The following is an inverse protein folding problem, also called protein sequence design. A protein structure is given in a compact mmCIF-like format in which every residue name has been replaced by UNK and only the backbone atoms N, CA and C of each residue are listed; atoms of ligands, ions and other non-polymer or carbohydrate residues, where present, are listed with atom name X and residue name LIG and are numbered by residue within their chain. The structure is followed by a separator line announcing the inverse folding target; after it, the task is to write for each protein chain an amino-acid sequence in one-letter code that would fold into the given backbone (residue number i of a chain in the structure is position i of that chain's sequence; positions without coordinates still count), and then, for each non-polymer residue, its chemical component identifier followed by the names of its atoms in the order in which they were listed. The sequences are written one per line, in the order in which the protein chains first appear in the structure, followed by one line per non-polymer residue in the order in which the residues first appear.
data_IF_600752034684
#
_entry.id   IF_600752034684
#
_cell.length_a   1.000
_cell.length_b   1.000
_cell.length_c   1.000
_cell.angle_alpha   90.00
_cell.angle_beta   90.00
_cell.angle_gamma   90.00
#
_symmetry.space_group_name_H-M   'P 1'
#
loop_
_entity.id
_entity.type
_entity.pdbx_description
1 polymer ?
#
# COMPACT_ATOMS: atom_id res chain seq x y z
N UNK A 1 15.01 -6.01 -18.27
CA UNK A 1 13.47 -5.65 -18.95
C UNK A 1 12.53 -5.75 -17.46
N UNK A 2 12.06 -5.09 -17.60
CA UNK A 2 10.97 -4.75 -16.39
C UNK A 2 9.73 -5.21 -16.62
N UNK A 3 9.69 -6.37 -15.75
CA UNK A 3 8.43 -7.41 -15.61
C UNK A 3 7.40 -7.08 -14.41
N UNK A 4 6.65 -7.03 -15.10
CA UNK A 4 4.89 -6.81 -14.33
C UNK A 4 4.52 -8.10 -13.99
N UNK A 5 4.41 -8.58 -12.56
CA UNK A 5 3.55 -10.07 -12.39
C UNK A 5 2.49 -9.63 -11.89
N UNK A 6 1.39 -10.19 -13.13
CA UNK A 6 -0.01 -10.11 -12.92
C UNK A 6 -0.63 -11.48 -12.08
N UNK A 7 -1.33 -11.40 -11.03
CA UNK A 7 -1.96 -12.03 -10.27
C UNK A 7 -3.10 -11.95 -9.89
N UNK A 8 -4.26 -12.53 -9.86
CA UNK A 8 -5.87 -12.81 -9.05
C UNK A 8 -5.43 -12.17 -7.43
N UNK A 9 -4.84 -12.50 -6.64
CA UNK A 9 -5.02 -12.35 -5.37
C UNK A 9 -4.05 -11.97 -4.56
N UNK A 10 -3.78 -11.19 -3.66
CA UNK A 10 -2.13 -10.42 -2.77
C UNK A 10 -0.97 -10.98 -2.62
N UNK A 11 -2.07 -12.17 -2.17
CA UNK A 11 -0.68 -13.27 -1.92
C UNK A 11 0.09 -14.15 -2.71
N UNK A 12 -0.59 -14.04 -3.79
CA UNK A 12 0.23 -14.90 -5.05
C UNK A 12 0.69 -13.91 -5.56
N UNK A 13 0.16 -12.70 -5.68
CA UNK A 13 1.07 -11.33 -6.19
C UNK A 13 2.93 -11.32 -5.42
N UNK A 14 2.25 -11.27 -4.07
CA UNK A 14 3.53 -11.17 -3.29
C UNK A 14 4.96 -12.49 -3.68
N UNK A 15 3.96 -13.63 -3.85
CA UNK A 15 4.77 -14.56 -3.89
C UNK A 15 5.17 -14.85 -5.58
N UNK A 16 5.21 -14.54 -6.52
CA UNK A 16 5.71 -14.00 -8.24
C UNK A 16 6.71 -13.20 -7.00
N UNK A 17 6.35 -11.80 -6.88
CA UNK A 17 7.87 -11.31 -6.75
C UNK A 17 9.10 -11.69 -6.30
N UNK A 18 8.50 -11.94 -4.58
CA UNK A 18 9.46 -12.61 -3.41
C UNK A 18 10.53 -13.55 -3.90
N UNK A 19 9.71 -14.56 -5.16
CA UNK A 19 10.51 -15.73 -5.65
C UNK A 19 11.26 -14.68 -6.62
N UNK A 20 11.14 -14.10 -7.33
CA UNK A 20 11.54 -13.50 -8.60
C UNK A 20 13.10 -12.41 -8.11
N UNK A 21 13.22 -12.14 -6.81
CA UNK A 21 13.88 -11.63 -6.15
C UNK A 21 14.81 -12.88 -5.67
N UNK A 22 14.48 -14.19 -5.12
CA UNK A 22 14.94 -15.07 -4.62
C UNK A 22 15.76 -15.35 -5.59
N UNK A 23 15.49 -15.55 -7.12
CA UNK A 23 16.50 -16.34 -8.23
C UNK A 23 17.41 -14.66 -8.69
N UNK A 24 17.48 -13.26 -7.80
CA UNK A 24 18.38 -12.65 -8.56
C UNK A 24 19.40 -13.13 -7.93
N UNK A 25 20.86 -12.61 -8.49
CA UNK A 25 22.09 -12.91 -7.55
C UNK A 25 22.41 -11.59 -6.53
N UNK A 26 21.80 -10.82 -6.27
CA UNK A 26 22.03 -9.86 -5.61
C UNK A 26 20.89 -9.82 -4.79
N UNK A 27 19.90 -10.38 -4.63
CA UNK A 27 18.38 -10.64 -3.86
C UNK A 27 17.77 -9.34 -4.20
N UNK A 28 18.31 -8.54 -4.90
CA UNK A 28 17.74 -6.81 -5.06
C UNK A 28 17.52 -7.17 -6.55
N UNK A 29 16.28 -6.05 -7.19
CA UNK A 29 15.90 -5.46 -8.39
C UNK A 29 15.39 -4.40 -8.14
N UNK A 30 15.42 -3.47 -9.49
CA UNK A 30 14.91 -2.12 -9.34
C UNK A 30 13.61 -2.14 -9.92
N UNK A 31 12.51 -1.21 -9.99
CA UNK A 31 11.38 -1.60 -10.32
C UNK A 31 10.37 -2.98 -10.30
N UNK A 32 10.66 -3.26 -9.44
CA UNK A 32 9.20 -4.81 -9.10
C UNK A 32 7.92 -4.04 -9.12
N UNK A 33 7.14 -4.86 -10.42
CA UNK A 33 5.72 -4.15 -10.62
C UNK A 33 4.59 -5.28 -10.70
N UNK A 34 3.95 -5.16 -9.82
CA UNK A 34 2.98 -6.68 -9.20
C UNK A 34 1.13 -5.64 -9.38
N UNK A 35 1.11 -6.45 -10.28
CA UNK A 35 -0.82 -5.93 -10.87
C UNK A 35 -1.79 -7.52 -9.96
N UNK A 36 -2.45 -6.95 -9.26
CA UNK A 36 -3.67 -7.51 -8.89
C UNK A 36 -4.76 -7.00 -8.88
N UNK A 37 -5.12 -8.10 -9.67
CA UNK A 37 -6.88 -8.53 -9.72
C UNK A 37 -8.15 -8.19 -8.99
N UNK A 38 -8.01 -8.51 -8.07
CA UNK A 38 -8.83 -8.88 -6.81
C UNK A 38 -8.19 -9.09 -5.81
N UNK A 39 -7.67 -7.87 -5.29
CA UNK A 39 -6.99 -7.48 -4.04
C UNK A 39 -7.81 -7.80 -2.73
N UNK A 40 -8.72 -7.78 -2.67
CA UNK A 40 -9.59 -7.90 -1.47
C UNK A 40 -10.02 -9.62 -1.41
N UNK A 41 -9.94 -9.91 -2.44
CA UNK A 41 -9.82 -11.66 -2.42
C UNK A 41 -8.84 -12.09 -1.81
N UNK A 42 -9.19 -13.78 -0.53
CA UNK A 42 -8.45 -14.32 -0.13
C UNK A 42 -9.37 -15.83 0.00
N UNK A 43 -8.23 -16.94 -0.06
CA UNK A 43 -8.62 -18.32 0.00
C UNK A 43 -8.15 -19.03 1.12
N UNK A 44 -8.36 -19.63 1.62
CA UNK A 44 -7.62 -20.96 2.93
C UNK A 44 -6.47 -20.34 2.47
N UNK A 45 -6.20 -21.16 1.27
CA UNK A 45 -4.47 -21.31 0.61
C UNK A 45 -3.58 -19.83 1.38
N UNK A 46 -3.96 -18.86 0.67
CA UNK A 46 -3.76 -17.67 1.00
C UNK A 46 -3.80 -17.88 2.93
N UNK A 47 -4.51 -17.84 3.40
CA UNK A 47 -4.50 -17.99 4.96
C UNK A 47 -3.26 -18.62 5.48
N UNK A 48 -2.96 -19.90 5.42
CA UNK A 48 -2.21 -21.14 5.53
C UNK A 48 -0.32 -20.34 4.77
N UNK A 49 -0.44 -19.41 3.93
CA UNK A 49 0.91 -18.68 3.11
C UNK A 49 0.99 -17.70 4.44
N UNK A 50 -0.11 -16.65 4.47
CA UNK A 50 0.18 -16.24 5.58
C UNK A 50 0.52 -16.71 7.00
N UNK A 51 0.00 -17.39 7.36
CA UNK A 51 0.52 -18.24 8.85
C UNK A 51 1.79 -18.84 8.83
N UNK A 52 2.20 -19.22 7.97
CA UNK A 52 3.64 -19.91 7.26
C UNK A 52 4.75 -18.81 7.84
N UNK A 53 4.46 -17.64 6.92
CA UNK A 53 5.16 -16.47 7.13
C UNK A 53 5.31 -15.97 8.34
N UNK A 54 4.47 -15.29 9.02
CA UNK A 54 4.05 -14.78 10.25
C UNK A 54 5.05 -16.07 10.83
N UNK A 55 4.79 -16.98 10.45
CA UNK A 55 5.61 -18.29 12.18
C UNK A 55 7.19 -18.28 11.57
N UNK A 56 7.48 -17.75 10.43
CA UNK A 56 8.71 -17.70 9.74
C UNK A 56 9.55 -16.32 10.61
N UNK A 57 8.53 -15.09 10.44
CA UNK A 57 8.63 -14.00 10.78
C UNK A 57 9.16 -14.34 12.81
N UNK A 58 8.17 -14.97 13.04
CA UNK A 58 8.21 -14.93 14.77
C UNK A 58 9.41 -15.35 15.08
N UNK A 59 9.87 -16.50 14.43
CA UNK A 59 11.32 -17.54 14.77
C UNK A 59 12.69 -16.48 14.79
N UNK A 60 12.28 -15.20 14.39
CA UNK A 60 13.39 -14.52 13.89
C UNK A 60 13.24 -13.28 14.58
N UNK A 61 12.23 -12.98 15.73
CA UNK A 61 12.27 -11.84 16.47
C UNK A 61 11.89 -11.00 15.45
N UNK A 62 11.41 -10.89 14.21
CA UNK A 62 11.01 -9.61 13.16
C UNK A 62 10.33 -9.07 14.36
N UNK A 63 10.59 -7.38 14.16
CA UNK A 63 9.56 -6.55 14.89
C UNK A 63 7.68 -6.66 14.64
N UNK A 64 7.84 -6.94 13.56
CA UNK A 64 6.09 -6.64 13.25
C UNK A 64 5.84 -8.39 12.65
N UNK A 65 4.21 -8.66 13.07
CA UNK A 65 4.02 -9.71 11.73
C UNK A 65 3.40 -9.32 10.64
N UNK A 66 2.92 -9.99 9.87
CA UNK A 66 2.06 -9.78 8.22
C UNK A 66 1.10 -8.35 8.83
N UNK A 67 0.04 -8.77 9.45
CA UNK A 67 -0.96 -8.00 10.28
C UNK A 67 -0.69 -7.09 11.03
N UNK A 68 0.39 -6.88 11.90
CA UNK A 68 0.92 -5.46 12.23
C UNK A 68 1.87 -4.47 10.98
N UNK A 69 2.33 -5.37 10.07
CA UNK A 69 2.78 -4.37 8.72
C UNK A 69 1.51 -4.44 7.88
N UNK A 70 0.57 -4.78 7.81
CA UNK A 70 -1.14 -4.16 7.58
C UNK A 70 -1.69 -2.76 8.43
N UNK A 71 -1.53 -3.13 9.24
CA UNK A 71 -2.08 -2.11 10.26
C UNK A 71 -1.03 -0.76 10.27
N UNK A 72 0.00 -0.70 9.62
CA UNK A 72 0.47 0.69 9.74
C UNK A 72 0.19 1.34 8.37
N UNK A 73 -0.65 0.65 7.30
CA UNK A 73 -1.19 1.14 6.39
C UNK A 73 -2.30 1.58 6.64
N UNK A 74 -3.17 0.27 6.78
CA UNK A 74 -4.71 0.76 7.25
C UNK A 74 -5.05 0.05 8.64
N UNK A 75 -5.91 0.80 9.36
CA UNK A 75 -6.09 0.11 10.91
C UNK A 75 -7.49 -0.27 10.86
N UNK A 76 -7.39 -1.56 10.05
CA UNK A 76 -8.54 -2.22 9.56
C UNK A 76 -9.71 -2.45 10.79
N UNK A 77 -8.75 -3.00 11.54
CA UNK A 77 -9.83 -3.84 13.00
C UNK A 77 -10.59 -2.05 13.88
N UNK A 78 -9.72 -1.07 13.53
CA UNK A 78 -10.47 0.25 14.81
C UNK A 78 -11.51 0.39 13.46
N UNK A 79 -11.10 0.34 12.19
CA UNK A 79 -12.47 0.76 11.19
C UNK A 79 -13.17 -0.13 11.38
N UNK A 80 -13.28 -1.77 11.33
CA UNK A 80 -14.48 -2.70 11.64
C UNK A 80 -15.56 -2.16 13.40
N UNK A 81 -14.60 -1.23 14.04
CA UNK A 81 -15.43 -1.60 15.13
C UNK A 81 -16.10 -0.16 15.20
N UNK A 82 -15.72 0.47 15.03
CA UNK A 82 -15.72 2.63 14.53
C UNK A 82 -16.83 3.08 13.95
N UNK A 83 -16.53 2.17 12.52
CA UNK A 83 -17.00 3.19 11.00
C UNK A 83 -16.23 4.27 10.73
N UNK A 84 -16.32 4.78 10.03
CA UNK A 84 -16.45 6.56 9.31
C UNK A 84 -17.66 7.21 9.93
N UNK A 85 -17.47 8.34 10.53
CA UNK A 85 -16.04 9.18 10.57
C UNK A 85 -15.14 8.46 11.81
N UNK A 86 -15.85 7.90 12.98
CA UNK A 86 -15.21 8.07 14.80
C UNK A 86 -14.27 6.78 14.36
N UNK A 87 -13.59 5.95 13.85
CA UNK A 87 -12.56 5.46 13.80
C UNK A 87 -11.15 6.46 13.57
N UNK A 88 -11.60 7.71 13.36
CA UNK A 88 -10.19 8.65 12.66
C UNK A 88 -9.55 9.22 14.22
N UNK A 89 -10.78 9.48 15.20
CA UNK A 89 -10.61 10.04 16.36
C UNK A 89 -9.94 9.01 17.50
N UNK A 90 -10.39 8.14 17.32
CA UNK A 90 -10.28 6.53 18.34
C UNK A 90 -8.46 6.27 17.63
N UNK A 91 -8.42 6.21 16.29
CA UNK A 91 -7.13 5.32 15.91
C UNK A 91 -5.89 6.74 16.44
N UNK A 92 -6.01 8.08 16.05
CA UNK A 92 -5.74 9.01 16.79
C UNK A 92 -4.89 8.95 18.68
N UNK A 93 -5.83 8.75 19.27
CA UNK A 93 -5.92 8.20 20.68
C UNK A 93 -4.82 6.77 20.99
N UNK A 94 -5.14 5.96 20.23
CA UNK A 94 -4.00 4.81 20.22
C UNK A 94 -2.73 5.06 20.03
N UNK A 95 -2.68 5.60 18.51
CA UNK A 95 -1.48 5.81 18.62
C UNK A 95 -0.50 6.88 19.73
N UNK A 96 -1.45 7.81 19.87
CA UNK A 96 -0.63 8.62 20.71
C UNK A 96 -0.19 7.91 21.97
N UNK A 97 -0.90 6.91 22.21
CA UNK A 97 -0.28 6.20 23.50
C UNK A 97 1.06 4.72 23.55
N UNK A 98 0.86 4.58 22.35
CA UNK A 98 2.04 3.65 21.61
C UNK A 98 3.38 4.14 21.35
N UNK A 99 3.31 5.43 20.69
CA UNK A 99 4.60 5.89 19.83
C UNK A 99 5.29 6.55 20.34
N UNK A 100 6.68 6.20 20.34
CA UNK A 100 7.50 6.70 21.08
C UNK A 100 8.10 8.55 20.40
N UNK A 101 8.13 9.22 21.49
CA UNK A 101 8.22 10.87 21.49
C UNK A 101 9.38 10.68 20.36
N UNK A 102 9.35 11.63 19.19
CA UNK A 102 9.69 12.49 18.38
C UNK A 102 9.68 10.98 16.72
N UNK A 103 9.09 10.21 17.27
CA UNK A 103 8.74 8.93 15.87
C UNK A 103 8.05 9.65 14.92
N UNK A 104 8.12 9.55 13.93
CA UNK A 104 7.40 9.91 11.93
C UNK A 104 5.94 9.51 12.29
N UNK A 105 5.82 8.44 13.00
CA UNK A 105 4.14 8.21 12.89
C UNK A 105 3.84 6.87 12.31
N UNK A 106 2.48 6.92 11.92
CA UNK A 106 2.37 5.38 11.04
C UNK A 106 1.96 6.17 9.61
N UNK A 107 1.45 5.36 8.58
CA UNK A 107 1.28 6.09 7.10
C UNK A 107 -0.42 6.24 7.36
N UNK A 108 -1.07 5.10 7.79
CA UNK A 108 -2.70 5.59 8.68
C UNK A 108 -2.75 7.12 9.51
N UNK A 109 -1.92 7.22 10.13
CA UNK A 109 -1.87 8.75 10.74
C UNK A 109 -1.46 10.03 9.66
N UNK A 110 -0.99 9.97 8.69
CA UNK A 110 -0.24 10.80 7.82
C UNK A 110 -1.22 11.45 6.89
N UNK A 111 -2.34 9.88 6.32
CA UNK A 111 -3.41 10.16 5.86
C UNK A 111 -4.40 10.89 6.52
N UNK A 112 -4.28 10.59 7.13
CA UNK A 112 -5.73 11.31 8.56
C UNK A 112 -5.12 12.62 9.05
N UNK A 113 -4.32 12.99 9.28
CA UNK A 113 -4.13 14.02 10.33
C UNK A 113 -3.18 14.64 9.52
N UNK A 114 -2.91 15.44 8.89
CA UNK A 114 -2.07 16.89 8.48
C UNK A 114 -2.30 18.46 9.07
N UNK A 115 -0.56 18.54 9.01
CA UNK A 115 -1.00 19.99 9.80
C UNK A 115 -0.74 21.02 8.52
N UNK A 116 -1.61 22.27 8.14
CA UNK A 116 -1.51 23.62 7.25
C UNK A 116 -0.41 24.11 8.43
N UNK A 117 0.09 25.33 7.42
CA UNK A 117 0.83 26.16 7.73
C UNK A 117 0.32 27.23 8.83
N UNK A 118 -1.30 27.74 8.88
CA UNK A 118 -1.38 28.14 9.73
C UNK A 118 -1.71 27.74 11.00
N UNK A 119 -1.36 26.43 11.25
CA UNK A 119 -1.83 25.41 12.26
C UNK A 119 -2.89 24.54 13.00
N UNK A 120 -3.73 24.76 11.39
CA UNK A 120 -4.60 23.66 11.75
C UNK A 120 -4.54 22.44 10.77
N UNK A 121 -5.20 20.83 11.33
CA UNK A 121 -5.06 19.92 10.84
C UNK A 121 -6.28 19.69 9.76
N UNK A 122 -6.07 18.84 9.01
CA UNK A 122 -7.41 18.37 8.39
C UNK A 122 -6.97 16.67 7.63
N UNK A 123 -7.84 16.22 7.37
CA UNK A 123 -7.52 14.65 7.20
C UNK A 123 -7.51 14.81 5.56
N UNK A 124 -6.55 14.22 4.69
CA UNK A 124 -6.21 14.12 3.51
C UNK A 124 -7.32 13.09 2.90
N UNK A 125 -7.20 11.88 3.43
CA UNK A 125 -8.33 10.76 3.32
C UNK A 125 -9.36 10.87 3.03
N UNK A 126 -10.02 12.02 4.21
CA UNK A 126 -11.97 12.01 4.22
C UNK A 126 -11.90 13.05 3.15
N UNK A 127 -11.08 14.03 2.51
CA UNK A 127 -11.17 14.90 1.75
C UNK A 127 -11.27 14.01 0.48
N UNK A 128 -10.31 13.42 -0.02
CA UNK A 128 -10.86 12.40 -1.12
C UNK A 128 -12.04 11.74 -0.80
N UNK A 129 -12.19 10.78 -0.26
CA UNK A 129 -13.84 10.52 0.26
C UNK A 129 -14.94 11.30 -0.45
N UNK A 130 -14.81 12.44 0.40
CA UNK A 130 -15.77 13.34 0.06
C UNK A 130 -16.25 14.42 -1.40
N UNK A 131 -14.40 13.74 -2.38
CA UNK A 131 -14.73 14.29 -3.56
C UNK A 131 -15.26 13.30 -4.84
N UNK A 132 -14.70 12.05 -4.08
CA UNK A 132 -15.23 10.61 -4.42
C UNK A 132 -17.06 10.37 -5.05
N UNK A 133 -17.16 10.91 -3.41
CA UNK A 133 -18.96 11.43 -3.37
C UNK A 133 -19.53 12.27 -4.51
N UNK A 134 -18.79 13.19 -4.12
CA UNK A 134 -19.53 14.61 -5.47
C UNK A 134 -19.24 14.00 -6.95
N UNK A 135 -18.25 13.57 -7.18
CA UNK A 135 -18.15 13.40 -8.37
C UNK A 135 -18.78 12.47 -9.23
N UNK A 136 -19.33 11.06 -8.15
CA UNK A 136 -20.41 10.36 -8.38
C UNK A 136 -21.08 10.09 -9.78
N UNK A 137 -21.13 10.13 -10.76
CA UNK A 137 -22.73 9.72 -12.10
C UNK A 137 -22.34 10.96 -13.06
N UNK A 138 -20.65 11.60 -12.68
CA UNK A 138 -20.40 12.66 -13.94
C UNK A 138 -19.41 12.28 -14.61
N UNK A 139 -19.14 13.44 -15.75
CA UNK A 139 -17.52 13.26 -16.43
C UNK A 139 -16.89 13.45 -15.60
N UNK A 140 -15.53 12.88 -15.55
CA UNK A 140 -14.48 13.22 -14.78
C UNK A 140 -13.14 12.71 -15.27
N UNK A 141 -12.15 13.49 -15.40
CA UNK A 141 -10.45 13.00 -16.10
C UNK A 141 -9.81 11.88 -14.99
N UNK A 142 -9.50 10.68 -16.49
CA UNK A 142 -8.98 9.14 -15.49
C UNK A 142 -7.80 9.34 -15.31
N UNK A 143 -6.75 9.95 -15.42
CA UNK A 143 -5.78 10.74 -14.56
C UNK A 143 -4.94 11.41 -14.86
N UNK A 144 -4.76 12.69 -13.89
CA UNK A 144 -4.05 13.88 -13.92
C UNK A 144 -3.90 14.22 -12.57
N UNK A 145 -2.29 14.45 -12.25
CA UNK A 145 -0.94 14.41 -13.02
C UNK A 145 0.35 14.29 -11.55
N UNK A 146 1.31 13.52 -11.84
CA UNK A 146 2.64 13.27 -10.93
C UNK A 146 3.32 14.34 -11.24
N UNK A 147 3.95 15.23 -10.36
CA UNK A 147 5.57 15.12 -10.17
C UNK A 147 5.57 15.72 -8.57
N UNK A 148 5.86 15.44 -7.57
CA UNK A 148 5.72 15.72 -6.03
C UNK A 148 6.31 16.85 -5.93
N UNK A 149 6.08 17.94 -5.78
CA UNK A 149 5.73 19.80 -5.93
C UNK A 149 4.83 20.22 -5.40
N UNK A 150 3.85 19.39 -4.97
CA UNK A 150 2.61 20.64 -4.26
C UNK A 150 3.17 21.22 -3.21
N UNK A 151 3.17 22.69 -3.68
CA UNK A 151 2.57 23.59 -2.61
C UNK A 151 1.28 22.92 -1.69
N UNK A 152 1.03 22.72 -0.50
CA UNK A 152 -0.54 22.42 0.37
C UNK A 152 -1.17 23.64 0.33
N UNK A 153 -0.34 24.85 0.32
CA UNK A 153 -0.79 26.22 0.62
C UNK A 153 -1.55 26.75 -0.55
N UNK A 154 -0.81 26.03 -1.51
CA UNK A 154 -1.95 26.85 -3.26
C UNK A 154 -2.67 25.62 -3.61
N UNK A 155 -2.04 24.87 -3.46
CA UNK A 155 -3.15 23.27 -4.59
C UNK A 155 -4.45 23.04 -3.36
N UNK A 156 -4.86 23.42 -2.24
CA UNK A 156 -5.73 23.33 -1.25
C UNK A 156 -6.76 24.88 -1.77
N UNK A 157 -6.54 25.70 -1.87
CA UNK A 157 -7.47 27.04 -1.64
C UNK A 157 -8.22 27.06 -2.58
N UNK A 158 -9.38 26.70 -3.01
CA UNK A 158 -10.49 27.76 -3.33
C UNK A 158 -10.64 27.52 -4.75
N UNK A 159 -10.89 26.19 -5.29
CA UNK A 159 -12.48 25.70 -6.12
C UNK A 159 -12.52 24.40 -6.52
N UNK A 160 -13.77 23.63 -6.35
CA UNK A 160 -13.77 22.35 -7.14
C UNK A 160 -13.41 22.12 -8.44
N UNK A 161 -12.47 23.01 -8.78
CA UNK A 161 -12.21 23.23 -10.48
C UNK A 161 -10.36 23.26 -10.59
N UNK A 162 -9.46 23.00 -9.42
CA UNK A 162 -8.12 22.56 -9.06
C UNK A 162 -7.02 21.65 -9.25
N UNK A 163 -6.71 21.12 -9.81
CA UNK A 163 -6.22 19.49 -10.16
C UNK A 163 -4.94 19.42 -9.30
N UNK A 164 -4.95 18.19 -8.69
CA UNK A 164 -4.24 16.90 -8.34
C UNK A 164 -4.57 16.31 -6.71
N UNK A 165 -4.73 15.32 -6.14
CA UNK A 165 -4.84 14.88 -5.17
C UNK A 165 -3.99 13.51 -4.98
N UNK A 166 -2.70 14.14 -4.57
CA UNK A 166 -1.93 13.39 -4.09
C UNK A 166 -1.70 13.24 -2.85
N UNK A 167 -1.06 12.47 -2.31
CA UNK A 167 -0.98 11.84 -0.94
C UNK A 167 0.25 11.47 -0.53
N UNK A 168 1.37 12.71 -0.51
CA UNK A 168 2.57 12.67 -0.29
C UNK A 168 2.74 11.67 0.91
N UNK A 169 3.26 10.76 1.02
CA UNK A 169 3.68 9.97 2.21
C UNK A 169 4.97 10.60 3.36
N UNK A 170 5.92 11.21 2.10
CA UNK A 170 7.22 12.14 2.39
C UNK A 170 6.89 13.45 2.38
N UNK A 171 7.48 13.63 3.62
CA UNK A 171 8.15 15.57 3.94
C UNK A 171 9.13 16.20 4.46
N UNK A 172 9.21 16.71 3.44
CA UNK A 172 10.78 17.30 3.25
C UNK A 172 11.15 17.86 4.59
N UNK A 173 10.14 18.88 4.92
CA UNK A 173 10.04 19.99 6.24
C UNK A 173 10.90 18.90 7.51
N UNK A 174 10.33 17.09 7.56
CA UNK A 174 10.59 16.65 9.00
C UNK A 174 11.19 15.39 8.71
N UNK A 175 10.91 14.80 7.31
CA UNK A 175 11.97 13.54 6.61
C UNK A 175 13.25 13.74 6.01
N UNK A 176 14.00 15.02 5.70
CA UNK A 176 15.27 15.19 4.87
C UNK A 176 16.09 15.43 5.50
N UNK A 177 16.20 14.45 7.24
CA UNK A 177 17.35 14.78 8.21
C UNK A 177 17.18 13.47 8.82
N UNK A 178 16.32 12.13 8.08
CA UNK A 178 16.18 10.97 8.39
C UNK A 178 16.72 9.96 7.50
N UNK A 179 18.02 9.34 8.28
CA UNK A 179 18.88 8.75 7.46
C UNK A 179 18.68 7.09 7.30
N UNK A 180 17.57 6.78 8.55
CA UNK A 180 17.36 5.49 8.76
C UNK A 180 15.65 5.91 9.07
N UNK A 181 14.75 4.61 8.79
CA UNK A 181 13.75 4.76 9.44
C UNK A 181 12.12 5.40 8.64
N UNK A 182 12.95 6.58 7.72
CA UNK A 182 11.95 6.84 6.93
C UNK A 182 10.91 6.40 5.72
N UNK A 183 9.69 7.05 5.64
CA UNK A 183 8.52 6.47 4.94
C UNK A 183 8.92 5.45 3.45
N UNK A 184 8.92 4.55 3.60
CA UNK A 184 8.88 3.70 2.27
C UNK A 184 7.97 3.34 0.91
N UNK A 185 6.68 3.88 1.77
CA UNK A 185 5.50 4.10 0.62
C UNK A 185 5.89 5.79 0.28
N UNK A 186 5.74 5.93 -1.31
CA UNK A 186 5.85 7.35 -1.72
C UNK A 186 4.77 8.02 -2.47
N UNK A 187 3.84 7.42 -2.87
CA UNK A 187 3.18 7.71 -3.35
C UNK A 187 1.64 6.83 -3.29
N UNK A 188 0.56 7.31 -3.27
CA UNK A 188 -0.76 6.16 -2.90
C UNK A 188 -1.67 7.06 -4.10
N UNK A 189 -2.25 6.64 -5.42
CA UNK A 189 -3.31 6.94 -6.35
C UNK A 189 -4.51 6.43 -6.42
N UNK A 190 -5.96 7.09 -6.53
CA UNK A 190 -6.63 6.12 -6.75
C UNK A 190 -7.39 5.70 -8.05
N UNK A 191 -8.08 5.76 -8.95
CA UNK A 191 -8.43 6.08 -10.16
C UNK A 191 -9.76 5.28 -10.29
N UNK A 192 -10.55 6.03 -11.20
CA UNK A 192 -12.12 5.12 -11.26
C UNK A 192 -11.83 4.93 -12.57
N UNK A 193 -11.92 3.36 -13.09
CA UNK A 193 -11.59 2.81 -13.94
C UNK A 193 -13.26 1.36 -14.20
N UNK A 194 -13.42 1.52 -15.36
CA UNK A 194 -14.69 1.06 -15.70
C UNK A 194 -15.32 0.77 -14.49
N UNK A 195 -15.43 1.87 -14.00
CA UNK A 195 -16.51 2.41 -13.02
C UNK A 195 -16.23 1.57 -11.07
N UNK A 196 -15.02 0.69 -11.29
CA UNK A 196 -14.10 0.10 -9.98
C UNK A 196 -13.29 1.41 -9.67
N UNK A 197 -13.15 1.07 -7.93
CA UNK A 197 -11.50 1.71 -7.58
C UNK A 197 -10.76 1.10 -7.81
N UNK A 198 -9.70 1.57 -8.47
CA UNK A 198 -8.41 0.92 -9.10
C UNK A 198 -7.42 2.14 -7.74
N UNK A 199 -6.13 0.69 -7.14
CA UNK A 199 -5.49 1.59 -6.59
C UNK A 199 -3.83 1.47 -7.10
N UNK A 200 -3.56 2.28 -7.00
CA UNK A 200 -1.79 2.06 -7.31
C UNK A 200 -0.85 3.04 -6.43
N UNK A 201 0.09 2.19 -5.75
CA UNK A 201 0.98 2.57 -4.51
C UNK A 201 2.19 2.11 -5.17
N UNK A 202 3.95 3.11 -4.65
CA UNK A 202 4.86 3.19 -5.62
C UNK A 202 5.54 3.46 -4.30
N UNK A 203 6.54 2.39 -3.93
CA UNK A 203 7.62 2.27 -2.82
C UNK A 203 8.86 2.95 -3.04
N UNK A 204 9.93 3.62 -2.78
CA UNK A 204 11.18 4.18 -3.17
C UNK A 204 11.74 3.18 -2.92
N UNK A 205 11.63 2.11 -1.70
CA UNK A 205 12.14 0.59 -1.23
C UNK A 205 11.68 -0.18 -0.48
N UNK A 206 11.49 -1.48 -0.97
CA UNK A 206 10.50 -2.15 -0.30
C UNK A 206 11.17 -3.23 0.06
N UNK A 207 11.08 -3.77 1.20
CA UNK A 207 11.28 -5.59 1.95
C UNK A 207 10.48 -6.43 1.92
N UNK A 208 10.33 -7.52 0.87
CA UNK A 208 9.97 -8.58 0.58
C UNK A 208 9.40 -9.54 1.84
N UNK A 209 10.32 -9.69 2.56
CA UNK A 209 10.37 -10.84 3.43
C UNK A 209 9.53 -10.24 5.04
N UNK A 210 9.79 -8.85 5.29
CA UNK A 210 9.28 -8.23 6.68
C UNK A 210 8.39 -7.61 6.29
N UNK A 211 8.07 -6.79 4.99
CA UNK A 211 6.82 -5.82 4.93
C UNK A 211 5.87 -6.08 3.45
N UNK A 212 6.15 -6.27 2.78
CA UNK A 212 5.98 -6.58 1.58
C UNK A 212 4.11 -6.94 1.52
N UNK A 213 4.50 -8.59 2.12
CA UNK A 213 3.00 -9.31 2.38
C UNK A 213 1.90 -7.94 2.92
N UNK A 214 2.65 -8.23 4.26
CA UNK A 214 1.91 -7.08 4.86
C UNK A 214 1.07 -5.36 4.50
N UNK A 215 1.95 -5.09 3.89
CA UNK A 215 1.80 -3.85 2.88
C UNK A 215 0.76 -4.20 2.18
N UNK A 216 0.59 -5.20 1.33
CA UNK A 216 -0.08 -5.25 -0.08
C UNK A 216 -1.29 -5.61 0.49
N UNK A 217 -2.01 -6.67 1.79
CA UNK A 217 -2.89 -6.52 2.37
C UNK A 217 -3.32 -5.35 2.67
N UNK A 218 -2.60 -4.33 3.46
CA UNK A 218 -2.71 -3.16 4.18
C UNK A 218 -3.78 -2.31 3.41
N UNK A 219 -2.93 -2.42 1.90
CA UNK A 219 -3.56 -1.21 1.01
C UNK A 219 -4.92 -2.16 0.71
N UNK A 220 -4.76 -3.53 -0.06
CA UNK A 220 -5.99 -4.05 0.06
C UNK A 220 -7.40 -3.75 0.91
N UNK A 221 -7.27 -3.50 1.88
CA UNK A 221 -7.85 -2.88 2.84
C UNK A 221 -8.10 -1.44 2.91
N UNK A 222 -7.05 -0.40 2.52
CA UNK A 222 -7.37 0.89 2.70
C UNK A 222 -8.43 0.90 0.79
N UNK A 223 -8.14 0.44 0.17
CA UNK A 223 -9.09 0.44 -1.01
C UNK A 223 -10.40 -0.35 -0.96
N UNK A 224 -10.37 -0.99 -0.40
CA UNK A 224 -12.05 -1.52 0.38
C UNK A 224 -12.59 -0.33 0.72
N UNK A 225 -11.72 0.23 1.81
CA UNK A 225 -12.43 1.31 2.98
C UNK A 225 -12.83 2.53 1.47
N UNK A 226 -11.98 2.53 1.21
CA UNK A 226 -12.70 4.24 0.40
C UNK A 226 -13.27 3.92 -0.95
N UNK A 227 -13.37 2.41 -1.24
CA UNK A 227 -14.28 2.05 -2.10
C UNK A 227 -15.78 1.84 -1.69
N UNK A 228 -16.00 1.29 -0.16
CA UNK A 228 -17.07 1.30 0.48
C UNK A 228 -17.55 3.25 0.99
N UNK A 229 -16.68 3.48 1.43
CA UNK A 229 -16.86 4.91 1.86
C UNK A 229 -17.26 5.68 0.88
N UNK A 230 -17.38 5.45 -0.37
CA UNK A 230 -17.47 6.59 -1.68
C UNK A 230 -18.38 5.66 -2.80
N UNK A 231 -19.22 4.36 -2.02
CA UNK A 231 -19.97 3.70 -3.23
C UNK A 231 -19.73 3.14 -4.16
N UNK A 232 -18.61 3.28 -4.45
CA UNK A 232 -17.71 2.36 -5.70
C UNK A 232 -17.10 0.63 -5.25
N UNK A 233 -17.21 -0.27 -6.28
CA UNK A 233 -16.88 -1.34 -5.75
C UNK A 233 -15.06 -1.26 -6.29
N UNK A 234 -14.61 -2.10 -5.60
CA UNK A 234 -12.97 -1.85 -5.90
C UNK A 234 -12.73 -2.44 -6.97
N UNK A 235 -11.43 -1.86 -7.60
CA UNK A 235 -11.16 -2.72 -8.58
C UNK A 235 -9.64 -3.25 -8.63
N UNK A 236 -8.96 -3.35 -9.84
CA UNK A 236 -7.33 -3.52 -9.67
C UNK A 236 -6.48 -2.93 -8.76
N UNK A 237 -5.72 -3.83 -8.03
CA UNK A 237 -4.30 -3.23 -7.29
C UNK A 237 -3.12 -2.97 -7.75
N UNK A 238 -2.41 -1.89 -7.82
CA UNK A 238 -0.73 -2.50 -8.59
C UNK A 238 0.23 -1.24 -7.66
N UNK A 239 1.09 -2.33 -7.03
CA UNK A 239 2.18 -1.74 -6.42
C UNK A 239 3.51 -1.40 -7.28
N UNK A 240 4.34 -0.52 -7.29
CA UNK A 240 5.37 -0.49 -7.52
C UNK A 240 6.27 -0.25 -7.00
N UNK A 241 7.54 -1.18 -6.78
CA UNK A 241 8.70 -1.24 -5.64
C UNK A 241 9.97 -0.96 -6.53
N UNK A 242 10.14 0.41 -6.77
CA UNK A 242 11.47 0.96 -7.58
C UNK A 242 12.58 0.67 -6.79
N UNK A 243 12.66 0.13 -5.80
CA UNK A 243 13.84 -0.66 -4.83
C UNK A 243 13.35 -2.05 -4.27
N UNK A 244 13.64 -3.16 -5.05
CA UNK A 244 12.71 -4.60 -3.96
C UNK A 244 13.96 -5.01 -3.38
N UNK A 245 14.19 -5.81 -2.24
CA UNK A 245 15.13 -6.73 -1.45
C UNK A 245 14.17 -7.68 -0.84
N UNK A 246 14.50 -8.99 -1.27
CA UNK A 246 14.47 -10.02 -0.23
C UNK A 246 15.40 -9.85 0.64
N UNK A 247 14.97 -9.26 2.13
CA UNK A 247 16.10 -8.36 3.30
C UNK A 247 16.00 -10.17 4.18
N UNK A 248 16.34 -10.11 5.42
CA UNK A 248 16.78 -10.88 5.75
C UNK A 248 15.53 -11.63 6.97
N UNK A 249 14.29 -11.03 6.62
CA UNK A 249 13.43 -11.04 8.02
C UNK A 249 12.99 -12.93 8.01
N UNK A 250 12.66 -13.52 7.18
CA UNK A 250 12.50 -14.80 6.94
C UNK A 250 13.81 -15.83 7.13
N UNK A 251 14.67 -15.68 8.25
CA UNK A 251 15.80 -15.93 8.79
C UNK A 251 16.96 -15.95 7.45
N UNK A 252 17.21 -15.28 6.47
CA UNK A 252 18.06 -15.38 5.96
C UNK A 252 17.70 -15.89 4.42
N UNK A 253 18.68 -15.78 3.37
CA UNK A 253 18.53 -16.14 2.07
C UNK A 253 18.07 -17.47 1.88
N UNK A 254 18.75 -18.69 2.65
CA UNK A 254 18.82 -19.68 2.57
C UNK A 254 17.61 -20.46 3.28
N UNK A 255 17.11 -19.94 4.49
CA UNK A 255 15.50 -20.24 5.07
C UNK A 255 14.72 -20.04 3.77
N UNK A 256 14.69 -18.75 3.74
CA UNK A 256 13.80 -18.44 3.17
C UNK A 256 13.34 -18.61 1.32
N UNK A 257 14.31 -19.20 0.82
CA UNK A 257 14.06 -20.38 -0.43
C UNK A 257 13.21 -21.52 -0.19
N UNK A 258 14.18 -22.42 0.93
CA UNK A 258 12.96 -23.24 1.30
C UNK A 258 11.74 -23.07 1.74
N UNK A 259 11.78 -22.23 2.10
CA UNK A 259 10.03 -21.72 2.51
C UNK A 259 9.42 -21.31 1.38
N UNK A 260 9.88 -20.33 0.67
CA UNK A 260 9.38 -20.19 -0.51
C UNK A 260 8.96 -21.67 -1.75
N UNK A 261 9.86 -22.52 -1.75
CA UNK A 261 9.64 -23.52 -2.26
C UNK A 261 8.54 -24.56 -1.81
N UNK A 262 7.75 -24.05 -0.48
CA UNK A 262 6.80 -25.15 -0.02
C UNK A 262 5.91 -24.49 -0.25
N UNK A 263 5.47 -23.21 -0.71
CA UNK A 263 4.41 -22.35 -0.69
C UNK A 263 3.51 -22.67 -2.28
N UNK A 264 2.37 -22.61 -2.22
CA UNK A 264 1.50 -22.95 -3.63
C UNK A 264 1.80 -21.63 -4.40
N UNK A 265 2.00 -21.36 -5.73
CA UNK A 265 2.34 -20.43 -6.77
C UNK A 265 1.41 -20.85 -7.96
N UNK A 266 0.59 -19.75 -8.26
CA UNK A 266 -0.22 -20.14 -9.21
C UNK A 266 0.39 -19.67 -10.03
N UNK A 267 0.71 -19.99 -11.35
CA UNK A 267 1.35 -20.07 -12.73
C UNK A 267 0.40 -19.11 -13.64
N UNK A 268 -0.96 -19.51 -13.15
CA UNK A 268 -1.71 -19.64 -14.59
C UNK A 268 -1.72 -18.26 -15.29
N UNK A 269 -1.51 -16.64 -14.89
CA UNK A 269 -1.51 -15.81 -15.07
C UNK A 269 -0.18 -15.12 -15.50
N UNK A 270 0.86 -15.87 -15.92
CA UNK A 270 2.24 -15.70 -16.58
C UNK A 270 1.78 -15.68 -17.78
N UNK A 271 0.70 -15.63 -18.81
CA UNK A 271 0.57 -15.35 -20.01
C UNK A 271 -0.66 -14.90 -20.27
N UNK A 272 -1.44 -13.38 -20.24
CA UNK A 272 -2.14 -12.74 -21.26
C UNK A 272 -1.26 -12.78 -22.43
N UNK A 273 -1.22 -13.67 -23.53
CA UNK A 273 -0.66 -13.61 -24.46
C UNK A 273 -0.32 -12.04 -25.11
N UNK A 274 0.85 -11.75 -25.71
CA UNK A 274 0.92 -11.14 -26.36
C UNK A 274 0.27 -11.02 -27.79
N UNK A 275 -0.39 -11.98 -27.93
CA UNK A 275 -1.11 -12.42 -29.56
C UNK A 275 -2.57 -12.02 -29.94
N UNK A 276 -3.28 -11.20 -29.09
CA UNK A 276 -4.56 -10.13 -29.24
C UNK A 276 -4.34 -8.95 -30.18
N UNK A 277 -3.11 -8.64 -30.68
CA UNK A 277 -3.04 -7.27 -31.24
C UNK A 277 -1.91 -8.08 -32.17
N UNK A 278 -2.09 -9.08 -33.56
CA UNK A 278 -2.55 -8.88 -34.66
C UNK A 278 -3.06 -9.10 -35.84
#
# INVERSE_FOLDING_TARGET
MTEVFRRSRVVQGWLAGIRYLASQKSHDSTNVIIEIATPQSATEEDREVIKAVDLALQRKNAQRSVMTAAGTIFPQRIYQRYGRPDWYARYKTVIARGMPSGDWGTYALRMIDRKQDDGTTFNPLDKIIEKLIAVKGKQHFKATYELGVCDPSVDIENAFNGIGFELPTYNPAVDRHMYMGSPCLSHVTFKLMDGKLDLTAIYRSHYYAERALGNLLGLAQLQQYVATESGFEPGKMTCVSTYAKLDPGLGGIRPARKLLETLPIDETLIKASLEAVL
#
